data_IF_505726050479
#
_entry.id   IF_505726050479
#
_cell.length_a   1.000
_cell.length_b   1.000
_cell.length_c   1.000
_cell.angle_alpha   90.00
_cell.angle_beta   90.00
_cell.angle_gamma   90.00
#
_symmetry.space_group_name_H-M   'P 1'
#
loop_
_entity.id
_entity.type
_entity.pdbx_description
1 polymer ?
#
# COMPACT_ATOMS: atom_id res chain seq x y z
N UNK A 1 6.24 8.13 -24.64
CA UNK A 1 5.31 7.14 -24.04
C UNK A 1 5.84 5.41 -24.81
N UNK A 2 6.54 4.70 -23.78
CA UNK A 2 7.31 3.40 -24.80
C UNK A 2 5.62 2.98 -25.13
N UNK A 3 6.27 1.96 -25.96
CA UNK A 3 5.01 1.04 -26.95
C UNK A 3 5.55 -0.38 -25.88
N UNK A 4 4.30 -0.96 -25.38
CA UNK A 4 4.29 -1.99 -24.72
C UNK A 4 4.52 -3.74 -25.49
N UNK A 5 5.58 -4.38 -25.88
CA UNK A 5 5.71 -5.13 -26.81
C UNK A 5 5.05 -6.59 -25.79
N UNK A 6 4.70 -7.44 -26.44
CA UNK A 6 4.01 -8.83 -26.27
C UNK A 6 5.37 -10.31 -26.09
N UNK A 7 5.91 -10.28 -25.01
CA UNK A 7 6.84 -11.86 -25.03
C UNK A 7 6.18 -12.67 -26.01
N UNK A 8 4.98 -13.09 -26.29
CA UNK A 8 4.98 -14.59 -26.80
C UNK A 8 5.08 -14.56 -28.28
N UNK A 9 4.80 -12.90 -28.96
CA UNK A 9 4.15 -12.57 -30.50
C UNK A 9 5.32 -11.26 -31.13
N UNK A 10 6.57 -11.28 -30.22
CA UNK A 10 7.13 -10.17 -30.55
C UNK A 10 6.63 -8.28 -31.36
N UNK A 11 4.90 -8.84 -30.98
CA UNK A 11 4.26 -7.52 -31.77
C UNK A 11 3.44 -6.37 -30.80
N UNK A 12 3.78 -4.82 -30.98
CA UNK A 12 3.10 -3.91 -29.70
C UNK A 12 2.02 -4.71 -29.31
N UNK A 13 1.56 -4.40 -28.35
CA UNK A 13 0.48 -5.04 -27.29
C UNK A 13 -0.45 -4.41 -27.51
N UNK A 14 -0.96 -3.61 -28.57
CA UNK A 14 -1.87 -3.06 -28.99
C UNK A 14 -2.08 -3.22 -30.20
N UNK A 15 -1.57 -3.88 -31.38
CA UNK A 15 -2.00 -4.77 -32.10
C UNK A 15 -2.10 -5.96 -32.62
N UNK A 16 -2.19 -6.86 -31.28
CA UNK A 16 -2.84 -8.23 -30.47
C UNK A 16 -4.63 -7.85 -30.63
N UNK A 17 -5.06 -8.97 -31.59
CA UNK A 17 -6.38 -9.54 -31.60
C UNK A 17 -6.84 -9.06 -30.35
N UNK A 18 -5.89 -9.87 -29.33
CA UNK A 18 -6.63 -9.90 -27.56
C UNK A 18 -6.47 -9.00 -26.74
N UNK A 19 -5.47 -7.77 -27.76
CA UNK A 19 -5.46 -6.39 -27.00
C UNK A 19 -6.86 -5.59 -25.79
N UNK A 20 -6.72 -5.47 -24.98
CA UNK A 20 -7.71 -4.62 -24.35
C UNK A 20 -9.43 -5.10 -24.67
N UNK A 21 -9.27 -6.65 -24.42
CA UNK A 21 -10.45 -7.13 -24.59
C UNK A 21 -11.34 -6.81 -23.33
N UNK A 22 -11.21 -6.37 -22.46
CA UNK A 22 -11.82 -6.02 -21.26
C UNK A 22 -12.65 -4.52 -21.29
N UNK A 23 -11.92 -3.90 -22.29
CA UNK A 23 -12.30 -2.51 -22.66
C UNK A 23 -13.96 -2.76 -23.73
N UNK A 24 -13.72 -3.73 -24.46
CA UNK A 24 -15.03 -3.96 -25.30
C UNK A 24 -16.56 -4.69 -25.14
N UNK A 25 -17.02 -3.90 -25.09
CA UNK A 25 -18.86 -4.06 -24.90
C UNK A 25 -19.24 -4.62 -25.66
N UNK A 26 -18.78 -4.87 -26.79
CA UNK A 26 -19.49 -5.99 -28.23
C UNK A 26 -19.04 -7.42 -28.08
N UNK A 27 -18.02 -7.41 -26.89
CA UNK A 27 -17.82 -9.24 -26.49
C UNK A 27 -18.38 -9.63 -25.46
N UNK A 28 -19.28 -11.02 -25.82
CA UNK A 28 -19.65 -11.48 -24.19
C UNK A 28 -18.44 -11.95 -23.33
N UNK A 29 -18.57 -11.57 -22.47
CA UNK A 29 -17.40 -11.99 -21.30
C UNK A 29 -17.83 -13.37 -20.69
N UNK A 30 -16.94 -14.08 -20.81
CA UNK A 30 -17.19 -15.96 -20.66
C UNK A 30 -16.99 -15.82 -19.27
N UNK A 31 -18.42 -16.17 -18.55
CA UNK A 31 -18.30 -15.59 -17.89
C UNK A 31 -17.54 -16.99 -16.75
N UNK A 32 -16.65 -17.94 -16.84
CA UNK A 32 -15.73 -18.20 -15.85
C UNK A 32 -14.34 -17.26 -15.63
N UNK A 33 -14.30 -16.44 -16.29
CA UNK A 33 -13.38 -15.65 -15.83
C UNK A 33 -14.27 -14.48 -14.88
N UNK A 34 -14.08 -14.78 -13.82
CA UNK A 34 -14.80 -13.87 -12.73
C UNK A 34 -14.87 -14.56 -10.93
N UNK A 35 -14.30 -13.80 -10.51
CA UNK A 35 -14.37 -14.32 -9.01
C UNK A 35 -15.85 -14.63 -8.60
N UNK A 36 -16.59 -14.77 -9.39
CA UNK A 36 -18.20 -15.01 -8.86
C UNK A 36 -18.79 -16.77 -9.00
N UNK A 37 -17.63 -17.25 -9.93
CA UNK A 37 -18.02 -18.83 -9.93
C UNK A 37 -17.40 -19.64 -8.82
N UNK A 38 -16.41 -19.90 -8.62
CA UNK A 38 -16.16 -20.51 -7.26
C UNK A 38 -16.69 -19.52 -6.40
N UNK A 39 -17.85 -18.71 -6.48
CA UNK A 39 -18.69 -18.33 -5.17
C UNK A 39 -19.74 -18.79 -4.84
N UNK A 40 -20.10 -19.75 -6.11
CA UNK A 40 -21.53 -20.52 -5.24
C UNK A 40 -21.56 -21.30 -4.59
N UNK A 41 -20.68 -21.60 -3.55
CA UNK A 41 -20.34 -22.38 -2.59
C UNK A 41 -20.12 -21.29 -1.41
N UNK A 42 -20.65 -20.40 -0.75
CA UNK A 42 -20.21 -19.47 0.10
C UNK A 42 -21.30 -18.53 1.04
N UNK A 43 -21.33 -18.86 1.96
CA UNK A 43 -22.55 -18.07 3.09
C UNK A 43 -22.83 -17.29 3.05
N UNK A 44 -22.95 -16.26 1.60
CA UNK A 44 -23.47 -15.39 1.84
C UNK A 44 -23.84 -14.78 0.27
N UNK A 45 -24.98 -13.36 0.42
CA UNK A 45 -25.63 -13.21 -0.82
C UNK A 45 -25.45 -12.54 -1.31
N UNK A 46 -25.81 -12.18 -2.93
CA UNK A 46 -25.09 -10.84 -3.68
C UNK A 46 -26.63 -9.77 -3.73
N UNK A 47 -26.77 -8.84 -3.42
CA UNK A 47 -27.71 -8.03 -3.55
C UNK A 47 -27.84 -7.27 -4.63
N UNK A 48 -27.03 -6.93 -5.75
CA UNK A 48 -26.70 -6.36 -6.36
C UNK A 48 -25.69 -6.81 -7.47
N UNK A 49 -26.76 -7.68 -8.05
CA UNK A 49 -26.07 -7.91 -9.68
C UNK A 49 -26.98 -8.28 -10.86
N UNK A 50 -26.71 -7.96 -11.52
CA UNK A 50 -27.86 -8.28 -12.94
C UNK A 50 -27.74 -9.62 -13.55
N UNK A 51 -28.07 -10.48 -12.78
CA UNK A 51 -27.77 -11.66 -13.47
C UNK A 51 -28.27 -12.84 -13.10
N UNK A 52 -29.50 -12.49 -11.80
CA UNK A 52 -30.20 -13.80 -11.27
C UNK A 52 -31.59 -13.11 -11.57
N UNK A 53 -32.79 -13.62 -12.30
CA UNK A 53 -33.80 -13.51 -12.84
C UNK A 53 -34.70 -14.78 -11.42
N UNK A 54 -34.47 -13.67 -10.22
CA UNK A 54 -35.51 -14.89 -9.06
C UNK A 54 -36.50 -13.98 -9.35
N UNK A 55 -37.75 -13.75 -9.72
CA UNK A 55 -38.71 -13.44 -9.62
C UNK A 55 -39.35 -12.88 -8.26
N UNK A 56 -39.56 -11.56 -8.13
CA UNK A 56 -40.22 -10.86 -7.01
C UNK A 56 -41.17 -11.10 -6.03
N UNK A 57 -40.83 -11.53 -4.47
CA UNK A 57 -41.95 -10.77 -4.36
C UNK A 57 -42.20 -9.67 -3.75
N UNK A 58 -43.37 -8.65 -4.26
CA UNK A 58 -43.51 -7.65 -3.75
C UNK A 58 -43.21 -6.84 -2.53
N UNK A 59 -42.03 -6.31 -2.64
CA UNK A 59 -42.02 -5.41 -0.90
C UNK A 59 -40.85 -4.12 -1.30
N UNK A 60 -41.32 -3.40 -2.30
CA UNK A 60 -40.68 -2.27 -2.82
C UNK A 60 -40.97 -1.23 -1.83
N UNK A 61 -40.16 -1.41 -0.62
CA UNK A 61 -39.55 -0.21 -0.09
C UNK A 61 -38.10 0.23 -0.36
N UNK A 62 -38.01 1.28 -1.40
CA UNK A 62 -36.82 1.71 -1.21
C UNK A 62 -35.99 2.28 -0.34
N UNK A 63 -35.16 0.77 0.04
CA UNK A 63 -34.13 1.27 1.00
C UNK A 63 -33.47 2.42 0.55
N UNK A 64 -33.47 3.80 0.94
CA UNK A 64 -33.17 4.75 0.23
C UNK A 64 -31.79 4.52 1.47
N UNK A 65 -30.78 3.95 1.27
CA UNK A 65 -29.38 4.27 2.07
C UNK A 65 -29.32 5.61 2.61
N UNK A 66 -29.77 6.40 3.77
CA UNK A 66 -29.76 7.45 3.71
C UNK A 66 -28.08 7.29 4.79
N UNK A 67 -27.18 8.05 4.59
CA UNK A 67 -25.96 8.13 5.57
C UNK A 67 -26.40 8.81 7.02
N UNK A 68 -26.19 8.05 7.58
CA UNK A 68 -26.33 8.17 9.35
C UNK A 68 -25.81 9.55 9.68
N UNK A 69 -26.46 10.56 10.45
CA UNK A 69 -25.51 11.87 10.97
C UNK A 69 -24.60 11.30 11.57
N UNK A 70 -23.07 11.87 11.30
CA UNK A 70 -21.87 11.54 11.68
C UNK A 70 -22.21 11.69 13.04
N UNK A 71 -21.78 10.95 14.10
CA UNK A 71 -21.69 11.30 15.75
C UNK A 71 -20.93 12.41 16.01
N UNK A 72 -20.96 12.43 16.69
CA UNK A 72 -20.39 14.21 17.38
C UNK A 72 -18.95 14.20 17.46
N UNK A 73 -18.37 15.04 16.58
CA UNK A 73 -16.64 14.71 16.68
C UNK A 73 -16.30 14.81 18.19
N UNK A 74 -16.76 15.29 19.05
CA UNK A 74 -16.42 15.31 20.38
C UNK A 74 -16.58 13.64 21.48
N UNK A 75 -17.82 13.37 20.80
CA UNK A 75 -18.05 12.03 21.36
C UNK A 75 -17.18 10.58 21.24
N UNK A 76 -16.30 11.08 20.37
CA UNK A 76 -15.54 9.60 19.62
C UNK A 76 -14.46 9.17 20.75
N UNK A 77 -14.49 8.22 21.03
CA UNK A 77 -13.24 7.45 22.20
C UNK A 77 -12.25 8.01 22.15
N UNK A 78 -11.69 7.92 21.18
CA UNK A 78 -10.04 8.60 21.41
C UNK A 78 -9.81 10.27 22.09
N UNK A 79 -10.75 11.36 21.41
CA UNK A 79 -10.80 12.26 21.50
C UNK A 79 -11.10 12.45 23.23
N UNK A 80 -12.29 11.46 23.52
CA UNK A 80 -12.74 11.52 25.15
C UNK A 80 -11.27 10.92 25.90
N UNK A 81 -10.42 9.92 26.18
CA UNK A 81 -9.53 9.70 26.12
C UNK A 81 -8.02 10.50 26.47
N UNK A 82 -8.39 11.38 25.24
CA UNK A 82 -7.37 12.41 25.33
C UNK A 82 -7.30 13.47 26.13
N UNK A 83 -8.46 13.88 26.38
CA UNK A 83 -9.05 14.70 26.83
C UNK A 83 -9.25 14.75 28.94
N UNK A 84 -9.52 13.38 28.75
CA UNK A 84 -9.23 12.28 30.47
C UNK A 84 -7.81 12.86 30.66
N UNK A 85 -6.96 12.40 29.55
CA UNK A 85 -5.45 12.05 29.57
C UNK A 85 -4.76 13.69 29.78
N UNK A 86 -5.75 14.44 29.64
CA UNK A 86 -4.51 16.13 29.23
C UNK A 86 -3.37 16.34 28.31
N UNK A 87 -3.85 15.13 27.35
CA UNK A 87 -3.27 15.07 25.98
C UNK A 87 -3.29 16.20 25.01
N UNK A 88 -3.42 17.68 25.52
CA UNK A 88 -3.08 18.75 24.65
C UNK A 88 -1.60 18.49 23.32
N UNK A 89 -2.37 19.10 22.45
CA UNK A 89 -1.01 20.10 21.38
C UNK A 89 -0.36 20.37 21.98
N UNK A 90 -0.36 21.18 22.95
CA UNK A 90 1.37 22.21 23.76
C UNK A 90 2.38 20.88 24.48
N UNK A 91 1.05 19.95 25.10
CA UNK A 91 1.92 19.23 26.17
C UNK A 91 2.30 18.29 25.35
N UNK A 92 2.06 17.80 24.22
CA UNK A 92 2.66 16.69 22.97
C UNK A 92 3.84 17.30 22.28
N UNK A 93 3.38 18.62 22.57
CA UNK A 93 5.19 18.94 21.78
C UNK A 93 5.86 19.53 22.46
N UNK A 94 5.75 19.33 23.81
CA UNK A 94 6.50 20.34 24.80
C UNK A 94 7.16 18.00 25.04
N UNK A 95 6.72 17.50 25.34
CA UNK A 95 7.13 16.15 25.24
C UNK A 95 7.95 15.61 23.95
N UNK A 96 7.96 16.42 23.09
CA UNK A 96 8.89 16.14 21.60
C UNK A 96 9.70 16.56 21.12
N UNK A 97 9.92 17.39 22.51
CA UNK A 97 11.51 18.73 22.21
C UNK A 97 12.19 17.39 22.95
N UNK A 98 13.39 17.58 22.08
CA UNK A 98 14.85 16.72 21.73
C UNK A 98 15.38 17.21 23.01
N UNK A 99 15.20 16.57 24.69
CA UNK A 99 16.09 16.52 25.55
C UNK A 99 17.36 15.95 25.26
N UNK A 100 17.80 17.85 24.62
CA UNK A 100 19.09 17.72 24.71
C UNK A 100 20.51 16.85 25.68
N UNK A 101 20.58 15.98 25.65
CA UNK A 101 21.63 15.26 26.56
C UNK A 101 23.12 15.46 25.85
N UNK A 102 23.57 16.29 26.41
CA UNK A 102 25.01 16.56 25.63
C UNK A 102 25.77 15.14 26.44
N UNK A 103 26.02 14.83 25.13
CA UNK A 103 26.66 13.55 25.10
C UNK A 103 28.49 14.01 25.49
N UNK A 104 28.94 13.11 26.07
CA UNK A 104 30.81 13.98 26.38
C UNK A 104 31.54 13.94 25.17
N UNK A 105 32.58 14.68 25.01
CA UNK A 105 33.01 14.66 23.81
C UNK A 105 34.18 13.49 23.11
N UNK A 106 34.17 13.19 21.95
CA UNK A 106 34.53 12.17 21.43
C UNK A 106 35.33 11.03 22.00
N UNK A 107 36.33 11.98 22.48
CA UNK A 107 37.58 11.86 23.43
C UNK A 107 37.26 11.02 24.75
N UNK A 108 36.03 11.58 25.32
CA UNK A 108 35.86 10.46 26.86
C UNK A 108 34.75 9.64 26.51
N UNK A 109 34.17 9.22 25.30
CA UNK A 109 33.23 7.92 25.62
C UNK A 109 34.00 6.32 25.39
N UNK A 110 33.33 6.05 26.31
CA UNK A 110 34.48 4.85 26.58
C UNK A 110 33.33 3.85 25.52
N UNK A 111 33.71 3.43 24.70
CA UNK A 111 32.97 2.32 23.60
C UNK A 111 33.39 1.64 23.58
N UNK A 112 32.60 -0.24 23.94
CA UNK A 112 33.34 -1.21 23.48
C UNK A 112 33.38 -1.16 21.84
N UNK A 113 34.11 -1.19 21.18
CA UNK A 113 33.69 -1.95 19.99
C UNK A 113 33.75 -3.65 20.18
N UNK A 114 32.62 -3.97 19.82
CA UNK A 114 32.40 -5.43 19.25
C UNK A 114 32.50 -5.96 17.89
N UNK A 115 33.18 -6.38 17.05
CA UNK A 115 33.15 -6.59 15.36
C UNK A 115 34.60 -7.03 15.15
N UNK A 116 34.92 -7.57 14.32
CA UNK A 116 35.59 -7.52 13.24
C UNK A 116 36.09 -6.12 12.62
N UNK A 117 37.16 -5.64 12.02
CA UNK A 117 37.39 -4.80 11.29
C UNK A 117 37.40 -4.56 9.96
N UNK A 118 36.02 -4.51 9.54
CA UNK A 118 36.30 -4.50 8.03
C UNK A 118 36.71 -3.54 7.26
N UNK A 119 37.46 -2.48 7.27
CA UNK A 119 37.57 -1.60 6.40
C UNK A 119 39.10 -1.18 6.78
N UNK A 120 40.51 -1.17 6.33
CA UNK A 120 42.12 -1.06 6.57
C UNK A 120 41.94 0.45 6.81
N UNK A 121 42.78 1.19 7.32
CA UNK A 121 43.00 2.41 7.91
C UNK A 121 42.87 3.55 6.33
N UNK A 122 42.27 4.80 6.76
CA UNK A 122 42.41 5.32 5.62
C UNK A 122 43.41 6.00 4.87
N UNK A 123 44.76 5.89 5.76
CA UNK A 123 45.73 6.04 4.87
C UNK A 123 46.34 4.77 3.90
N UNK A 124 45.81 3.52 4.26
CA UNK A 124 46.09 2.31 3.69
C UNK A 124 44.79 2.52 2.38
N UNK A 125 44.02 2.72 2.30
CA UNK A 125 43.03 3.04 1.65
C UNK A 125 43.26 3.60 0.20
N UNK A 126 44.25 4.33 -0.01
CA UNK A 126 44.31 5.16 -0.79
C UNK A 126 45.02 4.36 -2.26
N UNK A 127 45.58 3.03 -1.70
CA UNK A 127 45.96 2.58 -3.41
C UNK A 127 44.92 1.31 -3.82
N UNK A 128 43.89 1.56 -3.24
CA UNK A 128 42.48 0.50 -3.82
C UNK A 128 42.30 0.78 -5.04
N UNK A 129 42.04 0.66 -5.88
CA UNK A 129 41.40 0.64 -7.24
C UNK A 129 40.39 -0.32 -7.92
N UNK A 130 39.33 0.10 -7.59
CA UNK A 130 38.44 -0.13 -7.43
C UNK A 130 38.13 -0.80 -9.20
N UNK A 131 37.45 -2.17 -9.32
CA UNK A 131 37.78 -3.11 -10.69
C UNK A 131 36.92 -1.90 -12.00
N UNK A 132 37.37 -1.62 -13.30
CA UNK A 132 37.10 -1.04 -13.93
C UNK A 132 36.21 -1.78 -14.83
N UNK A 133 34.78 -1.25 -14.98
CA UNK A 133 33.93 -1.92 -15.55
C UNK A 133 34.08 -2.06 -17.44
N UNK A 134 34.38 -3.64 -17.42
CA UNK A 134 34.23 -3.51 -19.28
C UNK A 134 33.09 -3.68 -20.04
N UNK A 135 32.68 -2.49 -20.46
CA UNK A 135 31.21 -2.69 -21.55
C UNK A 135 31.72 -3.63 -22.95
N UNK A 136 31.53 -4.80 -23.15
CA UNK A 136 31.54 -5.55 -24.23
C UNK A 136 30.63 -5.04 -24.98
N UNK A 137 31.48 -4.71 -26.17
CA UNK A 137 30.30 -5.11 -27.59
C UNK A 137 29.43 -5.99 -27.89
#
# INVERSE_FOLDING_TARGET
>A
VGTMMSAATDEAYGDLSTAYLYRRTDMERTQSCGCGKTASAQNYAIIAGEGSSASDPESGLEIVSRPWSRPDAEADPETLANADGNLTSAVVKELLKPKATTLPSPAHRRIRVVGPSFLPAPQEAGALQAPVRTHGQ
#
